data_IF_244553192957
#
_entry.id   IF_244553192957
#
_cell.length_a   1.000
_cell.length_b   1.000
_cell.length_c   1.000
_cell.angle_alpha   90.00
_cell.angle_beta   90.00
_cell.angle_gamma   90.00
#
_symmetry.space_group_name_H-M   'P 1'
#
loop_
_entity.id
_entity.type
_entity.pdbx_description
1 polymer ?
#
# COMPACT_ATOMS: atom_id res chain seq x y z
N UNK A 1 7.62 -38.73 17.50
CA UNK A 1 7.55 -38.03 16.00
C UNK A 1 8.85 -38.13 15.46
N UNK A 2 9.19 -38.18 13.84
CA UNK A 2 10.57 -38.22 13.64
C UNK A 2 10.84 -36.39 13.61
N UNK A 3 12.55 -36.24 14.39
CA UNK A 3 12.83 -34.79 14.77
C UNK A 3 12.56 -34.12 12.80
N UNK A 4 13.04 -35.19 11.62
CA UNK A 4 12.81 -34.54 10.05
C UNK A 4 10.94 -33.44 10.56
N UNK A 5 10.05 -34.18 10.69
CA UNK A 5 8.69 -34.02 10.52
C UNK A 5 8.43 -32.79 11.83
N UNK A 6 9.09 -32.31 13.05
CA UNK A 6 8.91 -31.61 14.00
C UNK A 6 9.50 -30.18 13.48
N UNK A 7 11.06 -30.22 12.82
CA UNK A 7 11.92 -29.17 12.43
C UNK A 7 10.75 -28.76 11.02
N UNK A 8 10.04 -29.58 10.25
CA UNK A 8 9.54 -28.94 8.51
C UNK A 8 8.52 -28.53 9.08
N UNK A 9 7.50 -28.51 10.38
CA UNK A 9 6.39 -28.05 10.53
C UNK A 9 7.02 -26.53 10.80
N UNK A 10 7.87 -26.68 12.07
CA UNK A 10 8.42 -25.21 12.69
C UNK A 10 8.80 -23.90 11.19
N UNK A 11 9.28 -24.78 10.31
CA UNK A 11 9.90 -23.75 9.19
C UNK A 11 8.42 -23.81 8.58
N UNK A 12 7.54 -24.52 8.00
CA UNK A 12 5.92 -23.91 7.89
C UNK A 12 5.40 -22.64 8.40
N UNK A 13 5.68 -23.33 9.84
CA UNK A 13 5.13 -21.73 10.58
C UNK A 13 5.49 -20.58 10.90
N UNK A 14 6.92 -20.59 10.65
CA UNK A 14 8.09 -19.43 10.84
C UNK A 14 7.57 -18.87 8.90
N UNK A 15 7.11 -19.67 7.85
CA UNK A 15 6.89 -19.00 6.49
C UNK A 15 5.35 -18.09 6.54
N UNK A 16 4.82 -19.06 7.37
CA UNK A 16 3.35 -18.62 7.27
C UNK A 16 3.34 -16.77 8.03
N UNK A 17 4.03 -16.95 9.22
CA UNK A 17 4.09 -15.86 9.74
C UNK A 17 5.27 -14.28 9.15
N UNK A 18 5.64 -15.10 8.57
CA UNK A 18 6.57 -14.21 7.60
C UNK A 18 5.68 -13.43 6.25
N UNK A 19 5.45 -14.50 6.00
CA UNK A 19 4.09 -14.14 4.35
C UNK A 19 3.13 -13.24 5.16
N UNK A 20 2.49 -13.02 6.55
CA UNK A 20 1.42 -12.43 7.42
C UNK A 20 2.15 -11.29 7.60
N UNK A 21 3.78 -10.58 7.95
CA UNK A 21 3.89 -9.44 8.36
C UNK A 21 4.54 -9.11 7.14
N UNK A 22 4.35 -10.04 6.41
CA UNK A 22 5.09 -9.07 4.97
C UNK A 22 3.72 -8.36 4.24
N UNK A 23 2.48 -8.82 4.64
CA UNK A 23 1.57 -8.93 3.95
C UNK A 23 0.40 -7.69 5.01
N UNK A 24 0.95 -7.26 6.01
CA UNK A 24 0.73 -6.68 7.10
C UNK A 24 1.57 -5.36 6.67
N UNK A 25 2.69 -5.36 6.71
CA UNK A 25 3.49 -4.45 6.04
C UNK A 25 3.28 -3.50 4.97
N UNK A 26 2.63 -4.32 3.80
CA UNK A 26 2.46 -4.04 2.74
C UNK A 26 1.32 -2.69 2.84
N UNK A 27 0.24 -3.21 3.59
CA UNK A 27 -1.11 -2.30 3.77
C UNK A 27 -0.82 -0.75 4.85
N UNK A 28 -0.01 -1.34 5.60
CA UNK A 28 0.72 -0.12 6.82
C UNK A 28 1.06 0.93 5.84
N UNK A 29 1.99 0.45 4.59
CA UNK A 29 2.88 1.32 3.48
C UNK A 29 1.65 2.27 2.50
N UNK A 30 1.06 1.59 2.07
CA UNK A 30 -0.21 1.73 1.50
C UNK A 30 -1.14 2.73 1.88
N UNK A 31 -1.67 2.69 3.25
CA UNK A 31 -2.35 3.30 4.30
C UNK A 31 -1.38 4.66 4.13
N UNK A 32 0.01 4.79 4.60
CA UNK A 32 0.62 5.80 5.02
C UNK A 32 1.04 6.36 3.66
N UNK A 33 0.76 6.05 2.89
CA UNK A 33 0.91 7.12 1.51
C UNK A 33 -0.09 7.57 0.65
N UNK A 34 -1.39 6.61 1.26
CA UNK A 34 -2.84 7.26 0.90
C UNK A 34 -3.30 8.65 1.79
N UNK A 35 -2.87 8.55 2.85
CA UNK A 35 -2.49 9.90 3.97
C UNK A 35 -2.25 10.79 3.55
N UNK A 36 -0.67 10.41 2.75
CA UNK A 36 0.38 11.39 1.96
C UNK A 36 -0.30 12.31 1.22
N UNK A 37 -1.02 11.62 0.19
CA UNK A 37 -2.22 12.19 -1.11
C UNK A 37 -2.90 12.86 -0.53
N UNK A 38 -3.48 12.35 0.53
CA UNK A 38 -5.00 12.79 0.92
C UNK A 38 -4.74 14.16 1.55
N UNK A 39 -3.21 14.15 2.97
CA UNK A 39 -2.85 15.55 3.29
C UNK A 39 -2.30 16.50 1.99
N UNK A 40 -1.64 16.34 1.27
CA UNK A 40 -1.18 16.83 0.17
C UNK A 40 -2.64 17.96 -0.63
N UNK A 41 -3.46 17.10 -0.93
CA UNK A 41 -5.24 17.15 -1.70
C UNK A 41 -5.26 18.27 -0.98
N UNK A 42 -5.70 17.87 -0.10
CA UNK A 42 -6.46 19.13 0.98
C UNK A 42 -5.51 20.53 1.36
N UNK A 43 -4.24 20.30 1.37
CA UNK A 43 -3.51 21.56 1.12
C UNK A 43 -3.92 22.40 -0.14
N UNK A 44 -3.75 21.17 -1.23
CA UNK A 44 -4.06 22.26 -2.54
C UNK A 44 -5.37 22.77 -2.80
N UNK A 45 -6.70 22.33 -2.07
CA UNK A 45 -7.57 22.41 -2.48
C UNK A 45 -7.88 23.93 -1.55
N UNK A 46 -7.06 24.30 -0.24
CA UNK A 46 -7.65 25.41 0.02
C UNK A 46 -6.34 26.75 -0.11
N UNK A 47 -5.20 26.35 -1.09
CA UNK A 47 -4.09 27.34 -1.41
C UNK A 47 -4.64 28.51 -2.43
N UNK A 48 -4.88 29.92 -2.14
CA UNK A 48 -5.22 30.68 -3.33
C UNK A 48 -3.76 31.13 -3.64
N UNK A 49 -2.88 30.83 -4.04
CA UNK A 49 -1.35 30.58 -4.22
C UNK A 49 -0.92 30.41 -5.21
N UNK A 50 -0.70 31.08 -6.38
CA UNK A 50 -0.67 29.98 -7.79
C UNK A 50 0.77 29.46 -7.74
N UNK A 51 2.09 29.82 -6.98
CA UNK A 51 3.35 29.42 -6.68
C UNK A 51 3.37 28.31 -5.94
N UNK A 52 2.54 28.26 -4.76
CA UNK A 52 2.72 27.33 -3.84
C UNK A 52 1.37 25.96 -4.20
N UNK A 53 0.53 26.86 -4.81
CA UNK A 53 -0.34 25.84 -5.83
C UNK A 53 0.47 24.73 -7.36
N UNK A 54 1.23 25.46 -7.42
CA UNK A 54 2.24 24.53 -8.97
C UNK A 54 3.21 23.66 -8.22
N UNK A 55 4.06 24.63 -6.79
CA UNK A 55 4.43 23.07 -6.03
C UNK A 55 3.68 21.95 -5.54
N UNK A 56 2.33 22.09 -5.07
CA UNK A 56 1.81 21.46 -4.40
C UNK A 56 0.71 20.36 -5.22
N UNK A 57 0.54 20.41 -6.72
CA UNK A 57 0.64 19.40 -7.76
C UNK A 57 1.87 19.00 -7.70
N UNK A 58 3.02 19.11 -7.72
CA UNK A 58 4.07 18.29 -8.02
C UNK A 58 4.27 17.02 -7.15
N UNK A 59 3.93 17.92 -5.62
CA UNK A 59 4.25 16.99 -4.66
C UNK A 59 2.84 16.24 -4.05
N UNK A 60 1.98 16.50 -5.10
CA UNK A 60 0.58 15.88 -4.96
C UNK A 60 0.93 14.11 -5.81
N UNK A 61 1.29 14.57 -7.38
CA UNK A 61 1.29 13.61 -8.26
C UNK A 61 2.54 12.62 -8.21
N UNK A 62 3.53 12.96 -7.46
CA UNK A 62 4.92 11.97 -6.47
C UNK A 62 4.29 11.21 -5.45
N UNK A 63 3.44 11.54 -4.49
CA UNK A 63 2.48 10.95 -3.60
C UNK A 63 1.55 10.42 -4.18
N UNK A 64 0.89 10.83 -5.02
CA UNK A 64 -0.01 9.67 -6.15
C UNK A 64 1.04 8.74 -6.62
N UNK A 65 2.00 8.94 -7.32
CA UNK A 65 2.81 7.52 -7.56
C UNK A 65 2.96 6.88 -6.58
N UNK A 66 3.34 7.11 -5.64
CA UNK A 66 3.66 6.20 -3.93
C UNK A 66 3.07 5.68 -3.65
N UNK A 67 1.09 6.05 -3.46
CA UNK A 67 0.25 5.07 -3.27
C UNK A 67 -0.14 4.32 -4.38
N UNK A 68 -0.04 4.20 -5.67
CA UNK A 68 0.19 3.44 -6.86
C UNK A 68 0.64 1.82 -6.56
N UNK A 69 2.17 2.96 -6.35
CA UNK A 69 3.17 1.46 -5.94
C UNK A 69 3.14 0.88 -4.93
N UNK A 70 2.93 1.78 -3.64
CA UNK A 70 2.42 0.19 -2.54
C UNK A 70 1.05 -0.30 -2.84
N UNK A 71 -0.08 0.34 -3.34
CA UNK A 71 -1.14 -0.63 -4.30
C UNK A 71 -0.70 -1.89 -4.58
N UNK A 72 0.43 -1.70 -5.78
CA UNK A 72 0.64 -2.50 -6.85
C UNK A 72 1.30 -3.87 -5.68
N UNK A 73 2.25 -3.25 -5.10
CA UNK A 73 2.75 -3.73 -3.86
C UNK A 73 1.88 -5.12 -2.88
N UNK A 74 0.86 -4.35 -2.66
CA UNK A 74 0.22 -5.01 -1.95
C UNK A 74 -0.53 -6.24 -2.56
N UNK A 75 -1.28 -6.18 -3.50
CA UNK A 75 -1.56 -6.45 -4.91
C UNK A 75 -0.49 -8.14 -4.89
N UNK A 76 0.67 -7.95 -5.11
CA UNK A 76 1.26 -9.46 -5.30
C UNK A 76 1.71 -9.92 -3.98
N UNK A 77 1.40 -8.99 -2.76
CA UNK A 77 1.57 -10.13 -1.70
C UNK A 77 0.26 -11.05 -1.37
N UNK A 78 -0.69 -10.18 -1.93
CA UNK A 78 -2.04 -10.90 -1.74
C UNK A 78 -2.02 -12.24 -2.23
N UNK A 79 -1.87 -12.16 -3.93
CA UNK A 79 -1.22 -13.31 -4.96
C UNK A 79 -0.56 -14.56 -4.19
N UNK A 80 0.78 -13.89 -3.84
CA UNK A 80 1.41 -14.61 -3.16
C UNK A 80 1.26 -15.58 -2.25
N UNK A 81 0.10 -15.30 -1.08
CA UNK A 81 -0.65 -15.83 0.08
C UNK A 81 -1.65 -16.48 -0.58
N UNK A 82 -2.46 -16.71 -2.02
CA UNK A 82 -3.12 -17.09 -2.79
C UNK A 82 -4.66 -16.16 -3.32
N UNK A 83 -4.74 -14.83 -2.53
CA UNK A 83 -5.73 -13.88 -2.30
C UNK A 83 -5.87 -13.10 -3.77
N UNK A 84 -6.25 -14.18 -4.91
CA UNK A 84 -5.98 -13.68 -6.25
C UNK A 84 -7.27 -12.14 -6.86
N UNK A 85 -8.17 -12.24 -5.62
CA UNK A 85 -9.49 -11.86 -6.36
C UNK A 85 -9.25 -10.17 -5.98
N UNK A 86 -8.85 -9.03 -6.23
CA UNK A 86 -8.74 -7.20 -5.72
C UNK A 86 -9.92 -6.65 -5.51
N UNK A 87 -11.36 -6.90 -5.95
CA UNK A 87 -12.24 -6.18 -5.50
C UNK A 87 -12.44 -5.70 -3.97
N UNK A 88 -12.32 -6.59 -3.06
CA UNK A 88 -11.76 -5.61 -1.72
C UNK A 88 -11.27 -4.82 -1.53
N UNK A 89 -9.75 -4.86 -1.76
CA UNK A 89 -8.63 -3.77 -2.27
C UNK A 89 -9.11 -2.94 -3.16
N UNK A 90 -9.77 -3.15 -4.05
CA UNK A 90 -10.27 -1.84 -4.86
C UNK A 90 -11.08 -0.87 -4.51
N UNK A 91 -11.95 -1.52 -3.46
CA UNK A 91 -13.23 -0.81 -2.43
C UNK A 91 -13.02 -0.48 -1.41
N UNK A 92 -11.69 -0.77 -0.50
CA UNK A 92 -11.40 -0.04 0.81
C UNK A 92 -10.20 1.23 0.24
N UNK A 93 -9.32 0.63 -0.31
CA UNK A 93 -8.29 1.76 -1.34
C UNK A 93 -8.29 2.05 -2.78
N UNK A 94 -9.36 2.77 -2.97
CA UNK A 94 -9.74 3.56 -4.58
C UNK A 94 -8.22 4.04 -4.35
N UNK A 95 -7.90 4.19 -5.79
CA UNK A 95 -6.69 5.40 -6.78
C UNK A 95 -7.18 6.35 -6.56
N UNK A 96 -6.22 7.37 -5.81
CA UNK A 96 -6.45 8.58 -5.72
C UNK A 96 -6.65 9.23 -7.51
N UNK A 97 -7.59 10.74 -7.47
CA UNK A 97 -7.74 10.84 -8.89
C UNK A 97 -6.64 12.14 -9.28
N UNK A 98 -6.10 12.03 -10.41
CA UNK A 98 -5.27 13.19 -10.76
C UNK A 98 -5.95 14.56 -10.67
N UNK A 99 -5.32 15.54 -10.42
CA UNK A 99 -5.42 16.80 -10.31
C UNK A 99 -4.41 17.89 -11.27
N UNK A 100 -5.22 19.07 -11.67
CA UNK A 100 -4.67 19.77 -12.38
C UNK A 100 -4.49 21.15 -12.14
#
# INVERSE_FOLDING_TARGET
MSRTKDTHRRIEAEIVQEKAAALGRAGERLEAALDAVASIGRRLDVTGDAAERARLLGEYEDARARALHARLALLIQREAVGLRRHRAVEATYPEPPRRS
#
